data_IF_272226370408
#
_entry.id   IF_272226370408
#
_cell.length_a   1.000
_cell.length_b   1.000
_cell.length_c   1.000
_cell.angle_alpha   90.00
_cell.angle_beta   90.00
_cell.angle_gamma   90.00
#
_symmetry.space_group_name_H-M   'P 1'
#
loop_
_entity.id
_entity.type
_entity.pdbx_description
1 polymer ?
#
# COMPACT_ATOMS: atom_id res chain seq x y z
N UNK A 1 4.55 -12.35 8.62
CA UNK A 1 5.48 -11.34 7.70
C UNK A 1 4.90 -10.61 7.42
N UNK A 2 4.94 -9.08 7.29
CA UNK A 2 4.44 -7.98 6.44
C UNK A 2 4.44 -8.34 4.94
N UNK A 3 3.06 -7.85 4.93
CA UNK A 3 3.08 -8.15 2.93
C UNK A 3 3.48 -7.41 2.18
N UNK A 4 3.70 -6.10 2.99
CA UNK A 4 4.45 -4.79 2.37
C UNK A 4 6.15 -6.01 2.18
N UNK A 5 6.91 -6.21 2.96
CA UNK A 5 8.10 -7.00 2.90
C UNK A 5 8.02 -8.17 2.30
N UNK A 6 7.02 -8.60 1.77
CA UNK A 6 6.92 -9.76 1.45
C UNK A 6 6.76 -9.36 -0.12
N UNK A 7 5.97 -8.25 -0.73
CA UNK A 7 5.84 -7.92 -2.18
C UNK A 7 7.11 -7.31 -2.63
N UNK A 8 7.90 -6.38 -1.58
CA UNK A 8 8.77 -6.20 -1.70
C UNK A 8 10.55 -6.95 -2.02
N UNK A 9 10.18 -7.85 -1.28
CA UNK A 9 11.35 -9.12 -1.37
C UNK A 9 11.01 -9.71 -2.79
N UNK A 10 10.09 -10.27 -3.22
CA UNK A 10 9.39 -11.05 -4.37
C UNK A 10 10.14 -9.93 -5.84
N UNK A 11 10.06 -8.55 -5.34
CA UNK A 11 10.18 -7.59 -6.38
C UNK A 11 11.80 -7.45 -6.79
N UNK A 12 12.47 -7.71 -5.53
CA UNK A 12 14.01 -7.49 -5.56
C UNK A 12 14.36 -8.76 -6.05
N UNK A 13 13.89 -9.80 -5.71
CA UNK A 13 14.29 -11.46 -6.20
C UNK A 13 13.91 -11.41 -7.64
N UNK A 14 13.28 -10.52 -8.07
CA UNK A 14 12.50 -11.21 -9.72
C UNK A 14 13.69 -9.94 -10.58
N UNK A 15 13.53 -8.76 -9.88
CA UNK A 15 14.45 -7.35 -10.93
C UNK A 15 15.44 -7.01 -10.44
N UNK A 16 15.47 -7.37 -8.86
CA UNK A 16 16.59 -6.67 -8.65
C UNK A 16 17.87 -7.59 -8.11
N UNK A 17 18.41 -9.12 -8.63
CA UNK A 17 18.55 -10.26 -7.76
C UNK A 17 20.17 -9.82 -8.06
N UNK A 18 20.56 -9.49 -8.92
CA UNK A 18 22.55 -8.92 -8.90
C UNK A 18 22.62 -8.29 -8.13
N UNK A 19 21.91 -6.90 -8.09
CA UNK A 19 22.01 -5.81 -7.54
C UNK A 19 22.40 -5.84 -5.79
N UNK A 20 21.14 -6.92 -5.57
CA UNK A 20 20.86 -7.63 -4.30
C UNK A 20 22.08 -8.25 -3.57
N UNK A 21 22.69 -9.32 -4.62
CA UNK A 21 23.64 -10.43 -4.44
C UNK A 21 25.20 -9.53 -4.46
N UNK A 22 25.84 -7.95 -4.76
CA UNK A 22 26.36 -7.60 -4.61
C UNK A 22 26.72 -6.87 -3.10
N UNK A 23 25.38 -6.05 -3.26
CA UNK A 23 24.83 -5.61 -1.73
C UNK A 23 25.40 -6.62 -0.84
N UNK A 24 24.78 -8.08 -0.70
CA UNK A 24 25.18 -8.99 0.04
C UNK A 24 26.89 -9.56 0.40
N UNK A 25 27.09 -9.95 -0.66
CA UNK A 25 28.98 -9.73 -0.53
C UNK A 25 29.24 -8.74 0.05
N UNK A 26 29.17 -7.76 -0.62
CA UNK A 26 29.76 -6.69 0.83
C UNK A 26 29.84 -6.53 2.28
N UNK A 27 28.21 -6.64 2.47
CA UNK A 27 27.94 -7.09 3.99
C UNK A 27 28.56 -8.16 4.31
N UNK A 28 28.71 -9.16 4.05
CA UNK A 28 28.86 -10.77 4.25
C UNK A 28 31.00 -10.30 4.38
N UNK A 29 31.11 -9.96 3.42
CA UNK A 29 32.84 -9.62 3.78
C UNK A 29 33.60 -8.45 4.50
N UNK A 30 32.42 -7.69 5.14
CA UNK A 30 32.30 -6.14 6.13
C UNK A 30 32.58 -7.81 7.34
N UNK A 31 31.72 -8.16 7.37
CA UNK A 31 31.29 -8.76 8.70
C UNK A 31 32.11 -9.69 9.06
N UNK A 32 33.03 -10.67 8.36
CA UNK A 32 34.24 -11.55 7.87
C UNK A 32 35.22 -10.73 8.65
N UNK A 33 35.76 -9.32 7.83
CA UNK A 33 36.78 -8.70 8.60
C UNK A 33 36.51 -7.88 9.68
N UNK A 34 35.39 -7.61 10.72
CA UNK A 34 35.15 -7.69 11.58
C UNK A 34 35.41 -8.53 12.78
N UNK A 35 35.09 -10.40 12.01
CA UNK A 35 35.05 -11.03 13.05
C UNK A 35 36.62 -12.12 13.06
N UNK A 36 37.13 -11.47 11.87
CA UNK A 36 38.59 -12.07 11.66
C UNK A 36 39.68 -11.37 12.29
N UNK A 37 39.45 -9.98 13.21
CA UNK A 37 40.12 -9.01 13.28
C UNK A 37 39.46 -8.83 14.79
N UNK A 38 39.24 -9.63 15.62
CA UNK A 38 38.27 -9.39 17.00
C UNK A 38 39.30 -10.79 17.73
N UNK A 39 39.46 -10.37 18.94
CA UNK A 39 40.12 -11.78 20.09
C UNK A 39 38.99 -12.52 20.49
N UNK A 40 37.90 -12.61 19.47
CA UNK A 40 37.07 -14.11 19.90
C UNK A 40 36.76 -14.55 18.65
N UNK A 41 36.73 -16.22 19.21
CA UNK A 41 36.40 -17.04 18.06
C UNK A 41 34.56 -17.00 17.79
N UNK A 42 34.42 -15.95 16.89
CA UNK A 42 33.21 -16.02 16.46
C UNK A 42 33.01 -16.27 14.89
N UNK A 43 31.21 -16.74 14.75
CA UNK A 43 31.02 -17.32 13.83
C UNK A 43 30.10 -16.94 13.62
N UNK A 44 29.31 -16.75 12.07
CA UNK A 44 28.28 -16.28 11.47
C UNK A 44 27.42 -17.03 10.50
N UNK A 45 25.82 -16.80 10.97
CA UNK A 45 25.18 -17.67 10.36
C UNK A 45 24.30 -16.69 9.34
N UNK A 46 25.18 -16.55 8.10
CA UNK A 46 24.35 -15.22 7.58
C UNK A 46 23.49 -15.94 5.96
N UNK A 47 22.19 -16.15 6.84
CA UNK A 47 20.86 -16.15 5.97
C UNK A 47 20.94 -14.96 5.64
N UNK A 48 21.32 -13.96 4.43
CA UNK A 48 20.80 -12.57 4.53
C UNK A 48 19.21 -12.31 3.25
N UNK A 49 18.49 -12.23 4.31
CA UNK A 49 17.16 -12.15 3.56
C UNK A 49 16.99 -10.67 3.08
N UNK A 50 16.38 -10.48 2.19
CA UNK A 50 15.78 -9.03 1.58
C UNK A 50 14.84 -8.29 2.90
N UNK A 51 13.82 -9.73 2.98
CA UNK A 51 13.02 -8.48 4.59
C UNK A 51 13.91 -8.23 5.39
N UNK A 52 14.83 -8.47 5.97
CA UNK A 52 15.96 -8.44 7.01
C UNK A 52 16.27 -6.90 6.93
N UNK A 53 16.96 -6.76 5.14
CA UNK A 53 17.44 -5.33 5.32
C UNK A 53 16.28 -4.35 5.23
N UNK A 54 15.17 -4.50 4.36
CA UNK A 54 14.52 -3.55 4.70
C UNK A 54 13.30 -3.12 6.25
N UNK A 55 13.67 -4.41 6.81
CA UNK A 55 13.09 -3.95 7.93
C UNK A 55 14.37 -3.11 8.38
N UNK A 56 15.68 -3.55 9.27
CA UNK A 56 16.41 -2.58 9.45
C UNK A 56 16.71 -1.21 9.07
N UNK A 57 16.52 -0.78 7.92
CA UNK A 57 16.28 0.40 7.42
C UNK A 57 15.01 0.88 7.43
N UNK A 58 14.04 0.65 8.21
CA UNK A 58 12.92 1.02 8.96
C UNK A 58 12.22 1.20 7.81
N UNK A 59 11.90 0.40 6.52
CA UNK A 59 10.63 0.61 5.59
C UNK A 59 9.57 0.70 5.76
N UNK A 60 8.41 1.95 5.73
CA UNK A 60 7.73 1.51 5.77
C UNK A 60 6.22 2.73 4.68
N UNK A 61 5.28 2.86 4.83
CA UNK A 61 4.73 3.94 4.67
C UNK A 61 4.64 5.11 4.64
N UNK A 62 4.80 6.14 3.92
CA UNK A 62 4.91 7.29 4.30
C UNK A 62 3.93 7.92 4.71
N UNK A 63 4.00 8.87 6.06
CA UNK A 63 2.47 9.32 6.65
C UNK A 63 2.54 10.64 6.46
N UNK A 64 3.62 11.16 5.78
CA UNK A 64 3.73 12.44 5.49
C UNK A 64 3.03 12.84 4.22
N UNK A 65 1.59 13.65 4.18
CA UNK A 65 0.69 14.09 2.84
C UNK A 65 0.67 15.58 2.55
N UNK A 66 -0.12 16.15 1.41
CA UNK A 66 0.38 17.04 0.94
C UNK A 66 -0.39 17.79 1.78
N UNK A 67 -2.00 16.78 1.33
CA UNK A 67 -3.43 16.72 1.45
C UNK A 67 -4.22 15.37 1.84
N UNK A 68 -4.99 14.96 2.14
CA UNK A 68 -5.85 14.39 3.10
C UNK A 68 -6.44 13.28 1.62
N UNK A 69 -6.55 13.67 0.55
CA UNK A 69 -6.88 13.07 -0.60
C UNK A 69 -6.08 12.30 -1.50
N UNK A 70 -4.45 12.38 -1.13
CA UNK A 70 -3.43 11.70 -1.19
C UNK A 70 -3.09 10.73 -0.41
N UNK A 71 -3.59 11.22 1.05
CA UNK A 71 -3.22 10.23 2.01
C UNK A 71 -4.63 8.93 1.54
N UNK A 72 -5.70 9.22 1.28
CA UNK A 72 -7.22 8.59 0.63
C UNK A 72 -6.55 7.28 -0.58
N UNK A 73 -5.78 8.12 -1.47
CA UNK A 73 -5.47 7.39 -2.44
C UNK A 73 -3.97 6.30 -2.41
N UNK A 74 -3.19 6.85 -1.83
CA UNK A 74 -2.60 5.71 -1.25
C UNK A 74 -2.51 4.48 -0.05
N UNK A 75 -3.82 4.95 0.50
CA UNK A 75 -5.03 3.73 1.27
C UNK A 75 -5.36 2.81 0.62
N UNK A 76 -6.04 3.31 -0.79
CA UNK A 76 -6.48 2.52 -1.76
C UNK A 76 -5.45 1.91 -2.36
N UNK A 77 -4.39 2.05 -2.86
CA UNK A 77 -3.35 1.37 -3.64
C UNK A 77 -2.52 0.61 -2.39
N UNK A 78 -3.08 1.14 -1.42
CA UNK A 78 -2.48 -0.15 -0.25
C UNK A 78 -3.44 -1.36 -0.29
N UNK A 79 -4.83 -0.93 -0.07
CA UNK A 79 -5.70 -1.97 -0.07
C UNK A 79 -5.51 -2.87 -1.26
N UNK A 80 -5.35 -2.25 -2.82
CA UNK A 80 -5.45 -2.98 -3.91
C UNK A 80 -3.97 -3.88 -3.89
N UNK A 81 -3.14 -3.13 -3.49
CA UNK A 81 -2.13 -4.05 -3.82
C UNK A 81 -1.15 -4.85 -2.93
N UNK A 82 -1.73 -4.40 -1.86
CA UNK A 82 -0.84 -5.21 -0.91
C UNK A 82 -2.33 -6.22 0.05
N UNK A 83 -3.39 -5.59 0.35
CA UNK A 83 -4.53 -6.92 1.14
C UNK A 83 -5.05 -7.47 -0.62
N UNK A 84 -4.78 -7.05 -1.52
CA UNK A 84 -5.87 -7.78 -3.06
C UNK A 84 -7.29 -7.88 -2.71
N UNK A 85 -7.62 -6.85 -2.22
CA UNK A 85 -9.15 -6.47 -1.86
C UNK A 85 -9.35 -5.35 -3.52
N UNK A 86 -10.71 -5.75 -4.35
CA UNK A 86 -11.22 -5.52 -5.17
C UNK A 86 -12.33 -4.09 -4.83
N UNK A 87 -13.01 -4.77 -3.70
CA UNK A 87 -14.17 -3.64 -3.43
C UNK A 87 -13.46 -2.41 -2.18
N UNK A 88 -14.19 -1.47 -1.63
CA UNK A 88 -13.97 -0.52 -0.78
C UNK A 88 -15.11 0.32 -0.63
N UNK A 89 -15.70 -0.02 0.57
CA UNK A 89 -16.89 0.56 1.51
C UNK A 89 -16.44 1.59 2.32
N UNK A 90 -16.92 3.14 1.54
CA UNK A 90 -16.69 4.41 2.27
C UNK A 90 -18.03 4.82 3.18
N UNK A 91 -17.94 5.54 4.60
CA UNK A 91 -19.27 6.19 4.99
C UNK A 91 -19.04 7.40 4.41
N UNK A 92 -20.15 8.40 3.71
CA UNK A 92 -20.01 9.59 3.85
C UNK A 92 -18.87 10.22 2.69
N UNK A 93 -18.35 9.63 1.77
CA UNK A 93 -17.33 9.89 1.37
C UNK A 93 -16.86 11.33 0.75
N UNK A 94 -18.38 11.84 0.28
CA UNK A 94 -18.38 13.12 -0.48
C UNK A 94 -18.29 14.37 1.09
N UNK A 95 -18.53 14.18 1.98
CA UNK A 95 -18.30 14.93 3.45
C UNK A 95 -16.47 15.35 3.38
N UNK A 96 -15.96 14.59 2.93
CA UNK A 96 -14.70 14.41 3.52
C UNK A 96 -13.74 15.80 2.20
N UNK A 97 -14.10 15.45 1.06
CA UNK A 97 -13.63 15.51 -0.25
C UNK A 97 -14.67 16.68 -1.20
N UNK A 98 -14.08 17.89 -1.94
CA UNK A 98 -14.66 18.66 -2.42
C UNK A 98 -14.48 17.73 -3.92
N UNK A 99 -15.44 18.28 -5.21
CA UNK A 99 -14.91 17.50 -6.26
C UNK A 99 -14.41 17.15 -7.38
N UNK A 100 -13.22 17.96 -7.05
CA UNK A 100 -11.96 18.03 -7.64
C UNK A 100 -11.37 16.84 -7.10
N UNK A 101 -10.94 16.75 -5.77
CA UNK A 101 -10.32 15.67 -5.41
C UNK A 101 -11.23 14.05 -5.14
N UNK A 102 -12.66 14.67 -5.03
CA UNK A 102 -13.39 13.08 -5.54
C UNK A 102 -13.22 12.82 -7.07
N UNK A 103 -12.83 13.47 -8.41
CA UNK A 103 -12.55 13.34 -9.34
C UNK A 103 -11.31 12.53 -9.48
N UNK A 104 -10.31 12.70 -8.53
CA UNK A 104 -9.01 12.27 -8.82
C UNK A 104 -9.08 10.88 -8.04
N UNK A 105 -9.95 10.41 -6.91
CA UNK A 105 -10.39 9.45 -6.32
C UNK A 105 -11.10 8.75 -7.40
N UNK A 106 -11.83 9.12 -7.81
CA UNK A 106 -12.84 7.72 -8.84
C UNK A 106 -12.00 7.86 -9.92
N UNK A 107 -11.39 8.45 -10.74
CA UNK A 107 -9.88 8.15 -11.66
C UNK A 107 -8.96 7.33 -11.30
N UNK A 108 -8.64 7.47 -10.10
CA UNK A 108 -7.75 6.67 -9.51
C UNK A 108 -8.39 4.71 -9.24
N UNK A 109 -9.75 4.94 -8.65
CA UNK A 109 -10.58 3.88 -8.25
C UNK A 109 -10.30 2.82 -9.67
N UNK A 110 -10.88 3.85 -10.89
CA UNK A 110 -11.27 3.27 -12.46
C UNK A 110 -10.29 2.83 -12.85
N UNK A 111 -9.17 3.17 -13.00
CA UNK A 111 -7.84 2.98 -13.43
C UNK A 111 -7.31 1.70 -12.99
N UNK A 112 -7.34 1.53 -11.49
CA UNK A 112 -6.90 0.26 -10.69
C UNK A 112 -8.16 -0.62 -10.31
N UNK A 113 -8.75 -0.43 -11.05
CA UNK A 113 -10.34 -1.57 -10.90
C UNK A 113 -10.21 -2.21 -9.45
N UNK A 114 -10.74 -0.28 -9.05
CA UNK A 114 -11.22 -0.56 -7.76
C UNK A 114 -12.91 -0.10 -7.70
N UNK A 115 -13.64 -1.13 -7.03
CA UNK A 115 -14.88 -1.00 -6.85
C UNK A 115 -15.36 0.19 -5.49
N UNK A 116 -15.22 1.07 -5.95
CA UNK A 116 -15.43 2.22 -4.43
C UNK A 116 -17.22 2.34 -4.55
N UNK A 117 -17.28 1.98 -2.99
CA UNK A 117 -19.23 1.90 -2.28
C UNK A 117 -19.18 2.70 -1.25
N UNK A 118 -19.75 3.95 -1.81
CA UNK A 118 -20.01 5.31 -1.17
C UNK A 118 -21.62 4.73 -0.52
N UNK A 119 -21.38 4.76 1.19
CA UNK A 119 -22.79 4.33 1.68
C UNK A 119 -22.93 5.76 2.07
N UNK A 120 -23.95 6.68 1.97
CA UNK A 120 -24.48 8.16 2.02
C UNK A 120 -25.67 8.05 3.14
N UNK A 121 -25.91 8.91 4.17
CA UNK A 121 -26.92 8.73 4.69
C UNK A 121 -27.87 9.84 4.26
N UNK A 122 -27.66 10.80 3.24
CA UNK A 122 -28.23 11.63 2.44
C UNK A 122 -28.04 11.37 0.76
N UNK A 123 -28.88 11.81 0.04
CA UNK A 123 -28.43 11.41 -1.49
C UNK A 123 -27.76 12.90 -1.60
N UNK A 124 -26.62 12.92 -1.61
CA UNK A 124 -25.98 13.95 -2.49
C UNK A 124 -26.33 14.61 -3.65
N UNK A 125 -25.77 15.50 -4.07
CA UNK A 125 -25.47 16.17 -5.63
C UNK A 125 -24.67 14.85 -6.42
N UNK A 126 -24.97 14.68 -7.52
CA UNK A 126 -24.58 13.89 -7.98
C UNK A 126 -23.33 14.40 -9.05
N UNK A 127 -21.97 13.70 -8.96
CA UNK A 127 -21.01 14.36 -9.60
C UNK A 127 -20.86 12.92 -10.97
N UNK A 128 -19.72 13.01 -11.99
CA UNK A 128 -19.30 12.60 -12.91
C UNK A 128 -19.00 10.95 -12.76
N UNK A 129 -19.29 10.15 -13.01
CA UNK A 129 -19.25 9.10 -12.61
C UNK A 129 -19.69 8.40 -11.72
N UNK A 130 -20.98 8.88 -10.91
CA UNK A 130 -21.53 8.23 -9.79
C UNK A 130 -22.95 7.60 -10.42
N UNK A 131 -23.28 6.19 -9.40
CA UNK A 131 -24.50 5.46 -9.68
C UNK A 131 -24.63 5.57 -8.46
N UNK A 132 -26.15 5.66 -8.58
CA UNK A 132 -26.90 5.52 -6.95
C UNK A 132 -28.07 4.70 -6.94
N UNK A 133 -27.69 3.76 -5.89
CA UNK A 133 -29.03 3.12 -5.16
C UNK A 133 -29.65 3.51 -3.87
N UNK A 134 -30.55 4.00 -4.22
CA UNK A 134 -31.47 4.74 -2.61
C UNK A 134 -31.91 3.57 -1.85
N UNK A 135 -32.10 3.14 -0.48
CA UNK A 135 -32.73 2.17 0.43
C UNK A 135 -33.72 3.26 1.17
N UNK A 136 -35.37 3.50 0.86
CA UNK A 136 -35.87 3.90 1.49
C UNK A 136 -36.23 3.35 2.87
N UNK A 137 -37.11 3.55 3.64
CA UNK A 137 -37.21 3.32 5.17
C UNK A 137 -38.16 2.16 5.37
N UNK A 138 -38.62 1.39 3.84
CA UNK A 138 -39.39 0.26 3.82
C UNK A 138 -38.58 -0.88 3.38
N UNK A 139 -37.01 -0.25 3.04
CA UNK A 139 -35.75 -1.35 2.65
C UNK A 139 -36.32 -1.40 0.95
N UNK A 140 -37.42 -0.84 0.41
CA UNK A 140 -37.15 -0.92 -1.10
C UNK A 140 -35.78 0.20 -1.58
N UNK A 141 -35.54 -0.73 -3.03
CA UNK A 141 -34.42 -0.27 -3.91
C UNK A 141 -34.55 0.41 -4.86
N UNK A 142 -34.52 1.64 -5.20
CA UNK A 142 -34.22 2.57 -6.12
C UNK A 142 -33.19 2.95 -7.07
N UNK A 143 -32.85 2.27 -7.92
CA UNK A 143 -32.23 2.75 -8.84
C UNK A 143 -32.25 3.90 -9.42
N UNK A 144 -31.06 4.85 -10.02
CA UNK A 144 -31.11 6.19 -10.54
C UNK A 144 -29.96 6.10 -11.51
#
# INVERSE_FOLDING_TARGET
MNQLYKNLSYHVAKEHFEKFAEVNQHIIGFVDYVINTSEYNLVTDTDFVVANLLKYCNVHISTEYENFAEKFIDYLRAVKTICKLDVVFVINLKQYFNENYLFEIYKFCFYNKIFLVNVENIKSEAIEGDKYVIIDKDLCLLEL
#
